data_IF_431514762495
#
_entry.id   IF_431514762495
#
_cell.length_a   1.000
_cell.length_b   1.000
_cell.length_c   1.000
_cell.angle_alpha   90.00
_cell.angle_beta   90.00
_cell.angle_gamma   90.00
#
_symmetry.space_group_name_H-M   'P 1'
#
loop_
_entity.id
_entity.type
_entity.pdbx_description
1 polymer ?
#
# COMPACT_ATOMS: atom_id res chain seq x y z
N UNK A 1 18.67 -0.57 -18.46
CA UNK A 1 17.52 -0.68 -17.30
C UNK A 1 16.88 -2.21 -17.10
N UNK A 2 16.96 -2.79 -15.87
CA UNK A 2 16.76 -4.27 -15.81
C UNK A 2 15.17 -4.31 -16.16
N UNK A 3 15.35 -5.64 -17.02
CA UNK A 3 13.84 -6.49 -17.55
C UNK A 3 12.91 -6.40 -16.48
N UNK A 4 13.61 -6.96 -15.37
CA UNK A 4 12.60 -6.66 -14.07
C UNK A 4 11.68 -5.74 -13.81
N UNK A 5 12.46 -4.27 -14.01
CA UNK A 5 11.57 -3.07 -14.14
C UNK A 5 10.27 -2.83 -15.49
N UNK A 6 10.22 -4.06 -16.73
CA UNK A 6 9.39 -4.23 -17.57
C UNK A 6 8.35 -5.04 -16.71
N UNK A 7 8.56 -6.10 -16.28
CA UNK A 7 7.60 -6.95 -15.84
C UNK A 7 6.42 -6.49 -14.63
N UNK A 8 7.10 -5.43 -13.99
CA UNK A 8 6.24 -4.97 -12.79
C UNK A 8 5.30 -3.94 -13.30
N UNK A 9 5.18 -3.64 -14.55
CA UNK A 9 4.13 -2.38 -14.96
C UNK A 9 2.46 -2.71 -15.23
N UNK A 10 2.30 -3.98 -14.68
CA UNK A 10 1.16 -4.58 -15.36
C UNK A 10 -0.45 -4.00 -14.17
N UNK A 11 -0.28 -2.83 -13.74
CA UNK A 11 -1.49 -2.31 -13.33
C UNK A 11 -1.31 -1.26 -12.84
N UNK A 12 -0.51 -0.20 -12.76
CA UNK A 12 -0.85 1.44 -12.67
C UNK A 12 0.40 1.91 -13.42
N UNK A 13 0.49 2.95 -14.27
CA UNK A 13 1.35 3.64 -15.05
C UNK A 13 2.33 3.95 -14.32
N UNK A 14 3.63 4.43 -14.85
CA UNK A 14 4.84 4.64 -14.30
C UNK A 14 4.56 5.71 -13.43
N UNK A 15 3.32 6.83 -14.06
CA UNK A 15 3.27 8.15 -12.67
C UNK A 15 2.78 7.93 -11.63
N UNK A 16 2.15 7.03 -11.99
CA UNK A 16 1.42 6.16 -10.70
C UNK A 16 1.71 5.60 -9.35
N UNK A 17 2.82 4.76 -10.37
CA UNK A 17 4.05 4.71 -9.19
C UNK A 17 4.91 5.43 -8.67
N UNK A 18 5.11 6.34 -9.32
CA UNK A 18 6.41 7.02 -8.63
C UNK A 18 5.72 7.94 -7.78
N UNK A 19 3.93 8.77 -7.72
CA UNK A 19 3.59 8.71 -6.68
C UNK A 19 3.12 7.93 -5.88
N UNK A 20 3.10 6.64 -5.59
CA UNK A 20 2.74 6.01 -4.49
C UNK A 20 4.35 5.91 -3.77
N UNK A 21 5.13 5.66 -4.40
CA UNK A 21 6.29 5.73 -3.84
C UNK A 21 6.93 7.17 -3.07
N UNK A 22 6.48 8.33 -3.60
CA UNK A 22 6.84 9.64 -2.92
C UNK A 22 6.15 9.71 -1.99
N UNK A 23 4.57 9.45 -2.24
CA UNK A 23 3.50 9.90 -1.09
C UNK A 23 3.77 9.09 -0.07
N UNK A 24 3.81 7.70 -0.31
CA UNK A 24 3.21 6.80 0.39
C UNK A 24 4.33 6.02 1.80
N UNK A 25 5.50 6.13 0.97
CA UNK A 25 7.30 5.71 1.47
C UNK A 25 7.64 6.70 1.99
N UNK A 26 8.16 7.87 0.70
CA UNK A 26 9.11 8.51 1.71
C UNK A 26 8.41 10.06 2.38
N UNK A 27 7.38 10.29 1.71
CA UNK A 27 6.89 11.42 2.72
C UNK A 27 5.66 11.09 3.35
N UNK A 28 5.24 9.78 3.71
CA UNK A 28 4.32 9.61 4.49
C UNK A 28 3.87 10.16 5.81
N UNK A 29 4.65 10.31 6.43
CA UNK A 29 5.45 10.62 7.81
C UNK A 29 4.70 12.44 7.59
N UNK A 30 5.18 13.10 7.10
CA UNK A 30 4.67 14.22 6.37
C UNK A 30 3.76 14.88 6.50
N UNK A 31 2.70 14.61 6.07
CA UNK A 31 1.27 14.56 5.70
C UNK A 31 0.19 14.56 7.15
N UNK A 32 0.38 15.37 7.57
CA UNK A 32 -0.81 16.20 8.92
C UNK A 32 -2.33 15.09 9.09
N UNK A 33 -2.62 15.17 7.59
CA UNK A 33 -4.05 14.50 7.79
C UNK A 33 -4.04 13.40 6.43
N UNK A 34 -5.46 12.49 6.76
CA UNK A 34 -5.50 11.95 5.36
C UNK A 34 -6.28 13.14 4.10
N UNK A 35 -6.63 13.71 4.17
CA UNK A 35 -6.90 14.69 3.82
C UNK A 35 -5.26 15.60 2.75
N UNK A 36 -4.37 15.69 3.63
CA UNK A 36 -3.65 15.75 2.73
C UNK A 36 -2.85 15.02 2.69
N UNK A 37 -2.49 13.77 2.55
CA UNK A 37 -2.30 12.30 1.82
C UNK A 37 -2.94 12.46 0.12
N UNK A 38 -4.61 12.61 0.49
CA UNK A 38 -5.35 12.47 -0.48
C UNK A 38 -5.12 13.81 -1.95
N UNK A 39 -4.78 14.75 -1.10
CA UNK A 39 -4.61 15.84 -1.86
C UNK A 39 -3.45 16.21 -2.19
N UNK A 40 -2.19 15.45 -1.75
CA UNK A 40 -1.05 15.03 -2.47
C UNK A 40 -1.12 14.40 -3.91
N UNK A 41 -1.89 12.80 -3.54
CA UNK A 41 -1.75 12.08 -4.47
C UNK A 41 -3.06 12.71 -5.90
N UNK A 42 -3.78 13.35 -5.50
CA UNK A 42 -4.48 14.46 -6.35
C UNK A 42 -3.64 15.21 -6.80
N UNK A 43 -3.43 16.27 -6.44
CA UNK A 43 -2.02 16.86 -6.96
C UNK A 43 -1.04 16.14 -8.21
N UNK A 44 -0.31 14.98 -8.00
CA UNK A 44 0.31 14.47 -8.80
C UNK A 44 -0.10 13.53 -9.76
N UNK A 45 -1.18 13.07 -9.31
CA UNK A 45 -2.07 11.88 -10.37
C UNK A 45 -3.39 11.98 -9.58
N UNK A 46 -4.22 12.81 -10.62
CA UNK A 46 -5.92 12.61 -10.01
C UNK A 46 -6.56 11.16 -10.41
N UNK A 47 -5.68 10.50 -11.58
CA UNK A 47 -6.55 9.16 -11.37
C UNK A 47 -5.81 8.34 -10.61
N UNK A 48 -4.80 8.01 -10.00
CA UNK A 48 -4.60 7.31 -8.66
C UNK A 48 -5.27 7.33 -7.69
N UNK A 49 -5.80 9.40 -7.68
CA UNK A 49 -6.95 9.69 -6.41
C UNK A 49 -7.61 9.07 -6.85
N UNK A 50 -8.73 9.23 -7.94
CA UNK A 50 -9.52 8.40 -8.20
C UNK A 50 -9.72 6.60 -8.04
N UNK A 51 -8.60 5.94 -7.98
CA UNK A 51 -8.15 4.75 -8.16
C UNK A 51 -8.22 3.97 -6.45
N UNK A 52 -7.59 5.70 -5.62
CA UNK A 52 -7.21 4.72 -3.99
C UNK A 52 -8.71 5.01 -3.28
N UNK A 53 -8.87 6.38 -3.89
CA UNK A 53 -10.11 6.77 -2.57
C UNK A 53 -11.40 6.70 -3.57
N UNK A 54 -12.05 6.37 -4.58
CA UNK A 54 -13.31 5.57 -4.61
C UNK A 54 -14.35 5.01 -4.29
N UNK A 55 -15.50 5.16 -3.56
CA UNK A 55 -16.11 3.78 -3.11
C UNK A 55 -16.51 2.61 -3.77
N UNK A 56 -16.10 2.97 -5.01
CA UNK A 56 -16.09 2.16 -6.59
C UNK A 56 -14.82 1.87 -6.68
N UNK A 57 -13.51 1.62 -5.97
CA UNK A 57 -12.36 1.71 -6.33
C UNK A 57 -11.65 0.60 -7.02
N UNK A 58 -10.96 0.85 -7.90
CA UNK A 58 -9.97 0.04 -8.37
C UNK A 58 -9.50 -1.00 -8.02
N UNK A 59 -9.24 -0.70 -6.52
CA UNK A 59 -9.03 -1.65 -5.26
C UNK A 59 -9.40 -2.33 -4.76
N UNK A 60 -11.01 -2.96 -5.03
CA UNK A 60 -12.19 -3.65 -4.54
C UNK A 60 -12.64 -4.60 -5.15
N UNK A 61 -12.30 -3.88 -6.91
CA UNK A 61 -12.21 -4.88 -7.59
C UNK A 61 -11.37 -5.82 -7.73
N UNK A 62 -10.00 -5.25 -7.81
CA UNK A 62 -8.87 -6.02 -7.85
C UNK A 62 -8.61 -7.11 -5.88
N UNK A 63 -8.96 -6.87 -5.03
CA UNK A 63 -9.68 -7.91 -3.85
C UNK A 63 -10.75 -8.60 -3.87
N UNK A 64 -11.62 -8.16 -5.15
CA UNK A 64 -12.69 -9.38 -5.61
C UNK A 64 -12.34 -10.37 -6.39
N UNK A 65 -11.40 -10.23 -6.97
CA UNK A 65 -10.64 -11.02 -7.68
C UNK A 65 -9.24 -11.99 -7.34
N UNK A 66 -8.93 -11.57 -5.97
CA UNK A 66 -8.13 -12.82 -4.81
C UNK A 66 -9.21 -14.22 -4.44
N UNK A 67 -8.16 -15.24 -4.32
CA UNK A 67 -8.37 -15.80 -3.66
C UNK A 67 -8.57 -15.80 -2.27
N UNK A 68 -9.11 -16.88 -1.32
CA UNK A 68 -9.63 -17.19 0.19
C UNK A 68 -8.47 -16.56 0.69
N UNK A 69 -7.12 -16.82 1.12
CA UNK A 69 -5.83 -16.57 1.29
C UNK A 69 -5.24 -14.68 1.30
N UNK A 70 -5.21 -14.86 0.46
CA UNK A 70 -4.68 -13.33 -0.13
C UNK A 70 -5.71 -12.15 -0.25
N UNK A 71 -7.39 -12.75 -0.02
CA UNK A 71 -8.27 -11.60 0.24
C UNK A 71 -8.09 -11.61 1.88
N UNK A 72 -8.07 -13.16 2.47
CA UNK A 72 -8.55 -12.46 3.98
C UNK A 72 -6.59 -11.66 4.50
N UNK A 73 -5.39 -11.72 4.04
CA UNK A 73 -4.47 -11.33 4.08
C UNK A 73 -4.72 -9.51 3.78
N UNK A 74 -5.53 -9.06 2.28
CA UNK A 74 -5.78 -8.27 1.72
C UNK A 74 -6.86 -7.23 2.89
N UNK A 75 -7.75 -8.10 3.28
CA UNK A 75 -9.07 -7.38 4.49
C UNK A 75 -8.22 -7.30 5.55
N UNK A 76 -7.05 -8.08 6.16
CA UNK A 76 -6.71 -7.17 7.41
C UNK A 76 -5.62 -6.16 6.89
N UNK A 77 -5.03 -5.86 5.85
CA UNK A 77 -4.53 -4.90 5.45
C UNK A 77 -4.99 -3.52 5.21
N UNK A 78 -6.34 -4.18 4.97
CA UNK A 78 -7.48 -2.38 4.77
C UNK A 78 -7.86 -1.96 5.89
N UNK A 79 -8.16 -3.37 6.77
CA UNK A 79 -8.78 -2.73 8.27
C UNK A 79 -7.95 -2.24 9.15
N UNK A 80 -5.96 -2.44 8.78
CA UNK A 80 -5.27 -1.73 9.43
C UNK A 80 -5.14 -0.36 8.69
N UNK A 81 -5.20 -0.09 7.34
CA UNK A 81 -5.72 1.53 6.83
C UNK A 81 -6.61 2.03 7.24
N UNK A 82 -7.83 1.73 7.36
CA UNK A 82 -8.94 2.26 7.93
C UNK A 82 -8.81 2.81 9.18
N UNK A 83 -8.10 2.03 10.14
CA UNK A 83 -8.07 2.19 11.55
C UNK A 83 -7.08 3.71 11.39
N UNK A 84 -6.07 4.13 10.68
CA UNK A 84 -5.04 5.11 10.52
C UNK A 84 -6.14 6.24 9.75
N UNK A 85 -6.93 5.79 8.89
CA UNK A 85 -7.93 6.75 8.31
C UNK A 85 -8.60 7.04 9.65
N UNK A 86 -9.27 6.52 10.69
CA UNK A 86 -10.11 6.72 11.61
C UNK A 86 -9.42 7.82 12.67
N UNK A 87 -7.76 7.60 13.19
CA UNK A 87 -6.89 8.34 13.85
C UNK A 87 -7.40 9.60 13.28
N UNK A 88 -7.46 10.02 11.97
CA UNK A 88 -7.09 11.62 11.13
C UNK A 88 -8.94 11.95 11.62
N UNK A 89 -9.54 11.54 11.66
CA UNK A 89 -11.22 11.71 11.94
C UNK A 89 -11.14 12.41 13.26
N UNK A 90 -10.51 11.69 14.09
CA UNK A 90 -10.76 11.97 15.19
C UNK A 90 -9.60 13.31 16.30
N UNK A 91 -8.96 13.57 14.46
CA UNK A 91 -8.26 14.64 15.34
C UNK A 91 -6.77 14.01 16.03
N UNK A 92 -6.34 12.75 16.03
CA UNK A 92 -5.44 12.11 16.40
C UNK A 92 -4.19 12.18 15.29
N UNK A 93 -3.27 11.41 15.39
CA UNK A 93 -1.93 10.84 14.80
C UNK A 93 -1.46 9.25 15.07
N UNK A 94 -1.63 8.96 14.36
CA UNK A 94 -0.48 7.43 14.73
C UNK A 94 0.93 7.52 15.19
N UNK A 95 1.49 7.81 16.12
CA UNK A 95 2.97 7.96 16.52
C UNK A 95 3.90 6.99 15.57
N UNK A 96 5.13 7.30 14.87
CA UNK A 96 6.02 7.14 14.15
C UNK A 96 6.08 5.46 14.36
N UNK A 97 6.04 5.02 15.97
CA UNK A 97 6.12 3.56 16.42
C UNK A 97 4.80 3.08 16.20
N UNK A 98 3.68 3.31 15.53
CA UNK A 98 2.38 2.59 15.25
C UNK A 98 2.46 2.85 13.86
N UNK A 99 2.82 3.46 13.24
CA UNK A 99 3.28 3.38 11.77
C UNK A 99 4.04 2.12 10.94
N UNK A 100 5.13 2.53 11.73
CA UNK A 100 6.09 0.88 11.70
C UNK A 100 5.93 -0.08 11.90
N UNK A 101 5.03 0.11 13.46
CA UNK A 101 4.32 -1.28 13.46
C UNK A 101 3.61 -1.48 12.50
N UNK A 102 2.42 -1.09 11.94
CA UNK A 102 1.44 -1.70 11.13
C UNK A 102 2.46 -2.11 9.70
N UNK A 103 3.91 -1.01 9.20
CA UNK A 103 3.94 -1.92 8.07
C UNK A 103 4.95 -2.74 8.16
N UNK A 104 5.15 -3.27 9.43
CA UNK A 104 5.98 -4.51 10.00
C UNK A 104 4.38 -5.97 9.58
N UNK A 105 3.83 -5.52 10.17
CA UNK A 105 2.69 -6.50 10.00
C UNK A 105 1.85 -6.65 8.60
N UNK A 106 2.41 -5.62 7.98
CA UNK A 106 2.05 -5.74 6.12
C UNK A 106 2.97 -6.42 5.57
N UNK A 107 4.12 -6.27 6.02
CA UNK A 107 4.98 -7.20 5.49
C UNK A 107 5.32 -8.56 6.04
N UNK A 108 5.30 -8.70 7.34
CA UNK A 108 4.98 -10.31 8.13
C UNK A 108 3.67 -10.80 7.35
N UNK A 109 2.74 -10.33 7.45
CA UNK A 109 1.53 -10.75 6.93
C UNK A 109 1.76 -11.61 5.28
N UNK A 110 2.11 -11.04 4.06
CA UNK A 110 2.23 -10.72 3.14
C UNK A 110 3.73 -12.50 3.00
N UNK A 111 4.63 -12.05 3.96
CA UNK A 111 5.72 -13.21 4.03
C UNK A 111 4.89 -14.51 4.45
N UNK A 112 4.18 -14.86 5.78
CA UNK A 112 3.49 -15.72 5.67
C UNK A 112 2.65 -16.33 4.85
N UNK A 113 2.01 -15.40 3.73
CA UNK A 113 1.59 -16.18 2.83
C UNK A 113 1.86 -17.59 1.92
N UNK A 114 1.56 -18.86 1.66
CA UNK A 114 1.65 -19.46 0.83
C UNK A 114 1.92 -19.07 -0.98
N UNK A 115 2.84 -19.75 -1.13
CA UNK A 115 3.67 -19.63 -2.50
C UNK A 115 2.38 -19.28 -3.50
N UNK A 116 0.82 -19.79 -3.53
CA UNK A 116 -0.01 -19.58 -4.28
C UNK A 116 -0.94 -18.55 -3.58
N UNK A 117 -0.79 -17.93 -2.30
CA UNK A 117 -1.69 -16.91 -2.00
C UNK A 117 -0.66 -15.80 -2.20
N UNK A 118 0.90 -15.49 -2.01
CA UNK A 118 1.59 -14.77 -2.56
C UNK A 118 1.78 -14.19 -4.42
N UNK A 119 1.54 -14.91 -4.95
CA UNK A 119 1.56 -14.93 -6.35
C UNK A 119 0.14 -14.60 -7.00
N UNK A 120 -0.88 -15.10 -6.25
CA UNK A 120 -2.53 -14.51 -6.22
C UNK A 120 -2.75 -13.23 -5.57
N UNK A 121 -2.22 -12.55 -4.74
CA UNK A 121 -2.14 -11.00 -4.22
C UNK A 121 -1.18 -10.06 -5.15
N UNK A 122 0.11 -10.63 -5.84
CA UNK A 122 1.02 -10.19 -7.05
C UNK A 122 0.37 -9.86 -7.99
N UNK A 123 -0.70 -11.03 -8.91
CA UNK A 123 -1.35 -10.75 -9.84
C UNK A 123 -2.07 -9.78 -9.64
N UNK A 124 -2.75 -9.17 -8.52
CA UNK A 124 -3.47 -8.32 -8.44
C UNK A 124 -3.05 -6.90 -7.96
N UNK A 125 -2.47 -6.75 -6.99
CA UNK A 125 -1.15 -5.80 -6.42
C UNK A 125 -0.04 -5.87 -6.33
N UNK A 126 0.16 -5.96 -8.01
CA UNK A 126 1.82 -6.60 -8.19
C UNK A 126 3.15 -5.00 -7.63
N UNK A 127 2.54 -3.91 -7.01
CA UNK A 127 3.01 -2.75 -6.81
C UNK A 127 3.24 -3.09 -5.11
N UNK A 128 2.10 -3.56 -4.77
CA UNK A 128 2.10 -4.03 -3.17
C UNK A 128 2.89 -4.96 -2.66
N UNK A 129 3.20 -6.03 -3.35
CA UNK A 129 3.49 -7.25 -3.66
C UNK A 129 4.90 -7.33 -3.58
N UNK A 130 5.27 -5.89 -4.68
CA UNK A 130 7.04 -6.05 -4.35
C UNK A 130 7.30 -5.69 -3.32
N UNK A 131 7.15 -4.64 -3.05
CA UNK A 131 7.81 -3.48 -1.59
C UNK A 131 7.33 -4.86 -0.20
N UNK A 132 6.25 -5.11 -0.23
CA UNK A 132 5.86 -6.51 0.89
C UNK A 132 7.09 -7.91 0.74
N UNK A 133 7.29 -8.08 -0.58
CA UNK A 133 8.30 -9.06 -0.69
C UNK A 133 9.74 -8.52 -0.98
N UNK A 134 10.17 -6.95 -0.74
CA UNK A 134 11.47 -6.96 -0.55
C UNK A 134 12.26 -6.91 0.95
N UNK A 135 13.41 -6.86 0.78
CA UNK A 135 13.89 -7.17 1.97
C UNK A 135 14.86 -5.73 2.49
N UNK A 136 14.92 -4.94 1.41
CA UNK A 136 16.09 -3.87 1.58
C UNK A 136 13.98 -2.62 2.22
N UNK A 137 13.06 -2.74 1.53
CA UNK A 137 11.93 -2.61 2.22
C UNK A 137 11.93 -2.44 3.58
N UNK A 138 11.71 -4.02 4.01
CA UNK A 138 11.47 -4.32 5.39
C UNK A 138 12.93 -4.19 6.52
N UNK A 139 14.31 -3.93 6.15
CA UNK A 139 14.82 -3.20 6.52
C UNK A 139 14.99 -1.84 6.74
N UNK A 140 14.41 -0.80 5.96
CA UNK A 140 14.04 0.56 6.12
C UNK A 140 12.90 0.78 6.82
N UNK A 141 12.05 0.19 7.29
CA UNK A 141 11.23 -0.23 7.80
C UNK A 141 11.40 -0.36 9.38
N UNK A 142 11.95 -1.03 9.13
CA UNK A 142 12.85 -1.65 10.73
C UNK A 142 13.40 -0.43 11.16
N UNK A 143 14.61 -0.02 10.51
CA UNK A 143 15.38 1.40 10.93
C UNK A 143 14.81 2.63 10.97
N UNK A 144 13.54 2.88 10.49
CA UNK A 144 12.75 3.92 10.95
C UNK A 144 11.98 3.56 12.20
N UNK A 145 12.66 5.29 12.73
CA UNK A 145 12.52 5.84 14.13
C UNK A 145 13.34 6.58 14.44
#
# INVERSE_FOLDING_TARGET
>A
MPERLKTFLTGLSDQERAVMEEVFMKNLGKYKSYEEVKAAVEAKSPELAAKLYQPTSWLDEKAAALGPEARAYYNAMEERARRYQAYFYTGKRPTDAELKQSMVEDVNGYRALSAAGKADFQKQFPVLAKFLGSDEFYKEVQAWG
#
